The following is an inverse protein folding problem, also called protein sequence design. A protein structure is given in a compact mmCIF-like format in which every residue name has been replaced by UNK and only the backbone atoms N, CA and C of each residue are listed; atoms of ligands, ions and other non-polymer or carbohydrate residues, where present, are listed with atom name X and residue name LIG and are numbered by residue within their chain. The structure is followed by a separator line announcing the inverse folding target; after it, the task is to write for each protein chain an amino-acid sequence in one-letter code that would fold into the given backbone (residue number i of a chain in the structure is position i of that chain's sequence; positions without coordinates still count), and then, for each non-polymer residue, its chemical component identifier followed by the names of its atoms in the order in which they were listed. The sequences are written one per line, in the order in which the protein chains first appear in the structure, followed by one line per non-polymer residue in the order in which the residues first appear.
data_IF_759298265344
#
_entry.id   IF_759298265344
#
_cell.length_a   1.000
_cell.length_b   1.000
_cell.length_c   1.000
_cell.angle_alpha   90.00
_cell.angle_beta   90.00
_cell.angle_gamma   90.00
#
_symmetry.space_group_name_H-M   'P 1'
#
loop_
_entity.id
_entity.type
_entity.pdbx_description
1 polymer ?
#
# COMPACT_ATOMS: atom_id res chain seq x y z
N UNK A 1 7.90 8.80 -4.95
CA UNK A 1 8.74 7.58 -4.53
C UNK A 1 9.91 7.45 -5.23
N UNK A 2 11.12 6.77 -4.79
CA UNK A 2 12.59 7.08 -4.93
C UNK A 2 13.09 5.82 -6.19
N UNK A 3 13.68 5.41 -6.20
CA UNK A 3 14.63 4.02 -6.94
C UNK A 3 14.10 2.40 -6.62
N UNK A 4 14.49 1.69 -7.57
CA UNK A 4 14.61 0.50 -7.42
C UNK A 4 15.95 0.22 -6.04
N UNK A 5 15.39 -0.60 -4.99
CA UNK A 5 16.48 -0.91 -4.04
C UNK A 5 16.86 -0.08 -3.09
N UNK A 6 15.94 0.95 -3.23
CA UNK A 6 15.63 1.97 -2.15
C UNK A 6 15.08 1.72 -0.85
N UNK A 7 15.25 2.05 0.21
CA UNK A 7 14.63 1.74 1.38
C UNK A 7 13.75 2.87 1.54
N UNK A 8 12.47 2.03 1.88
CA UNK A 8 11.32 3.58 2.96
C UNK A 8 10.95 2.99 3.72
N UNK A 9 10.57 4.67 4.74
CA UNK A 9 9.57 3.75 5.91
C UNK A 9 7.86 4.39 5.04
N UNK A 10 6.97 3.51 5.38
CA UNK A 10 5.58 4.17 5.00
C UNK A 10 4.60 3.74 6.38
N UNK A 11 4.28 5.01 6.17
CA UNK A 11 2.72 5.14 7.44
C UNK A 11 2.03 5.07 6.87
N UNK A 12 0.94 4.67 7.57
CA UNK A 12 -0.47 4.17 6.90
C UNK A 12 -1.84 4.66 8.13
N UNK A 13 -2.50 5.42 7.79
CA UNK A 13 -3.75 5.87 8.78
C UNK A 13 -4.75 4.44 8.23
N UNK A 14 -4.39 3.94 9.04
CA UNK A 14 -5.76 2.60 9.19
C UNK A 14 -7.23 2.63 10.30
N UNK A 15 -8.19 2.63 9.71
CA UNK A 15 -9.35 2.42 10.67
C UNK A 15 -9.61 0.74 10.46
N UNK A 16 -9.06 0.35 11.81
CA UNK A 16 -9.47 -1.48 12.28
C UNK A 16 -10.53 -1.58 13.16
N UNK A 17 -11.70 -1.92 12.73
CA UNK A 17 -12.31 -2.24 13.80
C UNK A 17 -12.85 -1.63 14.24
N UNK A 18 -13.15 -0.13 13.55
CA UNK A 18 -13.78 1.18 13.76
C UNK A 18 -13.01 2.14 14.41
N UNK A 19 -11.91 1.70 15.08
CA UNK A 19 -10.57 2.67 15.58
C UNK A 19 -9.67 3.17 14.92
N UNK A 20 -9.24 4.42 14.86
CA UNK A 20 -8.04 4.37 14.01
C UNK A 20 -6.64 4.16 14.75
N UNK A 21 -5.98 3.83 13.66
CA UNK A 21 -4.50 3.06 13.95
C UNK A 21 -3.52 3.83 12.86
N UNK A 22 -2.35 3.64 13.72
CA UNK A 22 -1.36 4.05 12.87
C UNK A 22 -0.43 2.85 13.04
N UNK A 23 -0.21 2.21 11.70
CA UNK A 23 1.02 1.14 11.18
C UNK A 23 1.90 2.10 10.36
N UNK A 24 3.20 2.05 10.96
CA UNK A 24 4.38 2.34 9.93
C UNK A 24 4.87 1.08 9.44
N UNK A 25 5.55 0.66 8.70
CA UNK A 25 6.23 -0.34 7.99
C UNK A 25 7.43 0.64 7.06
N UNK A 26 8.25 -0.71 6.75
CA UNK A 26 9.71 -0.56 6.34
C UNK A 26 9.55 -1.77 5.15
N UNK A 27 10.08 -0.77 4.19
CA UNK A 27 10.19 -1.64 2.36
C UNK A 27 11.22 -1.44 1.83
N UNK A 28 10.97 -2.43 1.01
CA UNK A 28 12.41 -1.67 -0.39
C UNK A 28 11.46 -2.18 -1.45
N UNK A 29 11.68 -0.81 -2.46
CA UNK A 29 11.59 -0.95 -3.47
C UNK A 29 11.82 -1.70 -4.61
N UNK A 30 11.24 -2.58 -4.84
CA UNK A 30 11.19 -3.84 -6.65
C UNK A 30 11.22 -3.35 -7.53
N UNK A 31 9.83 -2.56 -7.74
CA UNK A 31 9.76 -2.38 -9.08
C UNK A 31 9.22 -0.52 -8.99
N UNK A 32 9.33 -0.16 -10.00
CA UNK A 32 8.65 1.27 -10.85
C UNK A 32 8.25 0.91 -12.13
N UNK A 33 6.90 1.84 -11.77
CA UNK A 33 6.04 1.37 -13.32
C UNK A 33 5.41 2.78 -13.95
N UNK A 34 5.49 3.13 -14.85
CA UNK A 34 4.70 4.32 -15.42
C UNK A 34 3.60 3.63 -15.70
N UNK A 35 2.43 4.11 -15.99
CA UNK A 35 0.94 4.00 -16.27
C UNK A 35 0.25 5.19 -16.98
N UNK A 36 0.12 5.24 -18.32
CA UNK A 36 -0.45 6.11 -18.75
C UNK A 36 -1.73 5.87 -19.25
N UNK A 37 -2.37 6.44 -18.73
CA UNK A 37 -4.30 5.78 -18.78
C UNK A 37 -4.79 7.51 -19.29
N UNK A 38 -5.77 7.20 -20.51
CA UNK A 38 -5.96 8.18 -20.91
C UNK A 38 -7.74 7.53 -21.76
N UNK A 39 -8.58 8.33 -21.46
CA UNK A 39 -9.51 8.28 -22.25
C UNK A 39 -9.85 9.49 -23.22
N UNK A 40 -8.61 10.22 -24.07
CA UNK A 40 -8.72 10.97 -25.14
C UNK A 40 -8.31 12.12 -24.28
N UNK A 41 -8.51 13.36 -24.24
CA UNK A 41 -7.59 15.15 -24.33
C UNK A 41 -6.54 14.44 -22.82
N UNK A 42 -7.35 14.18 -21.70
CA UNK A 42 -6.10 14.40 -20.72
C UNK A 42 -5.68 12.45 -20.50
N UNK A 43 -4.01 12.88 -20.56
CA UNK A 43 -3.11 11.62 -20.35
C UNK A 43 -2.81 11.94 -18.84
N UNK A 44 -3.26 11.08 -17.98
CA UNK A 44 -2.66 10.90 -16.80
C UNK A 44 -2.07 9.49 -16.96
N UNK A 45 -0.47 10.68 -15.82
CA UNK A 45 0.72 9.79 -16.00
C UNK A 45 0.51 9.08 -14.54
N UNK A 46 0.23 7.73 -14.09
CA UNK A 46 0.61 7.63 -12.66
C UNK A 46 1.55 6.65 -12.44
N UNK A 47 2.73 7.05 -11.69
CA UNK A 47 3.78 6.21 -11.03
C UNK A 47 3.52 5.10 -10.41
N UNK A 48 3.85 4.34 -10.29
CA UNK A 48 3.52 2.89 -9.20
C UNK A 48 4.89 2.31 -9.33
N UNK A 49 4.55 2.00 -7.64
CA UNK A 49 5.99 1.36 -7.03
C UNK A 49 5.44 0.52 -6.18
N UNK A 50 6.31 -0.73 -6.71
CA UNK A 50 5.86 -2.06 -5.96
C UNK A 50 6.67 -1.96 -4.77
N UNK A 51 6.57 -2.46 -3.35
CA UNK A 51 7.31 -2.49 -2.38
C UNK A 51 7.40 -3.79 -1.74
N UNK A 52 8.53 -4.00 -1.44
CA UNK A 52 8.52 -5.37 -0.58
C UNK A 52 8.56 -5.00 0.94
N UNK A 53 7.96 -5.65 2.11
CA UNK A 53 7.79 -5.19 3.48
C UNK A 53 8.94 -6.03 4.03
N UNK A 54 10.05 -5.53 4.89
CA UNK A 54 10.86 -6.16 5.69
C UNK A 54 9.84 -6.66 6.56
N UNK A 55 11.25 -7.05 8.25
CA UNK A 55 10.60 -7.67 8.75
C UNK A 55 9.27 -6.94 9.87
N UNK A 56 8.05 -7.48 9.84
CA UNK A 56 6.57 -6.87 9.98
C UNK A 56 6.77 -7.83 11.64
N UNK A 57 6.74 -7.01 12.88
CA UNK A 57 5.96 -7.43 13.75
C UNK A 57 5.27 -8.17 14.08
N UNK A 58 4.97 -8.95 15.30
CA UNK A 58 3.85 -9.75 15.30
C UNK A 58 2.79 -8.32 15.08
N UNK A 59 2.71 -7.44 16.09
CA UNK A 59 1.76 -6.26 15.85
C UNK A 59 0.92 -6.07 14.93
N UNK A 60 1.96 -5.64 14.08
CA UNK A 60 2.18 -5.08 12.54
C UNK A 60 1.68 -6.25 11.45
N UNK A 61 1.92 -7.44 11.61
CA UNK A 61 1.10 -8.10 11.02
C UNK A 61 -0.48 -8.34 11.18
N UNK A 62 -0.62 -8.45 12.93
CA UNK A 62 -1.94 -8.56 13.28
C UNK A 62 -3.20 -7.12 12.42
N UNK A 63 -2.55 -6.75 12.72
CA UNK A 63 -3.26 -4.89 12.10
C UNK A 63 -3.18 -5.52 10.53
N UNK A 64 -1.98 -5.34 9.84
CA UNK A 64 -2.21 -5.68 8.32
C UNK A 64 -3.58 -6.83 8.60
N UNK A 65 -3.60 -8.06 8.98
CA UNK A 65 -4.03 -9.20 8.86
C UNK A 65 -5.62 -8.40 8.84
N UNK A 66 -5.86 -8.05 10.06
CA UNK A 66 -7.78 -7.18 10.46
C UNK A 66 -7.88 -6.29 9.38
N UNK A 67 -7.15 -5.44 9.03
CA UNK A 67 -7.12 -4.32 7.87
C UNK A 67 -8.08 -5.09 6.15
N UNK A 68 -7.09 -5.84 6.18
CA UNK A 68 -7.37 -6.79 4.42
C UNK A 68 -8.41 -7.12 5.04
N UNK A 69 -8.26 -8.21 5.85
CA UNK A 69 -9.89 -9.17 6.57
C UNK A 69 -11.07 -8.25 6.34
N UNK A 70 -10.97 -6.84 6.84
CA UNK A 70 -12.04 -5.92 6.71
C UNK A 70 -12.07 -5.48 5.23
N UNK A 71 -11.50 -5.12 4.63
CA UNK A 71 -11.40 -4.77 3.34
C UNK A 71 -12.24 -5.69 2.33
N UNK A 72 -11.97 -7.21 2.70
CA UNK A 72 -12.53 -8.13 1.79
C UNK A 72 -13.88 -8.17 2.12
N UNK A 73 -14.11 -8.21 3.34
CA UNK A 73 -15.61 -8.29 3.76
C UNK A 73 -16.51 -6.66 3.42
N UNK A 74 -16.01 -5.83 3.51
CA UNK A 74 -16.66 -4.69 2.82
C UNK A 74 -17.20 -4.87 1.58
N UNK A 75 -16.48 -5.12 0.47
CA UNK A 75 -16.18 -4.96 -0.73
C UNK A 75 -15.73 -4.06 -0.69
N UNK A 76 -14.96 -2.87 -0.51
CA UNK A 76 -14.26 -2.11 -0.67
C UNK A 76 -12.58 -1.56 -1.01
N UNK A 77 -12.51 -3.40 -0.67
CA UNK A 77 -11.15 -4.33 -1.41
C UNK A 77 -11.24 -4.69 -3.22
N UNK A 78 -12.00 -4.26 -3.66
CA UNK A 78 -11.68 -4.16 -5.12
C UNK A 78 -10.29 -4.45 -5.74
N UNK A 79 -9.31 -5.31 -5.56
CA UNK A 79 -8.08 -5.33 -5.34
C UNK A 79 -7.37 -6.24 -6.58
N UNK A 80 -8.43 -5.28 -8.03
CA UNK A 80 -8.03 -5.57 -9.18
C UNK A 80 -8.50 -4.72 -10.16
#
# INVERSE_FOLDING_TARGET
LGEVAEMLQLVFELEVLGQAEQLTLVGDIRSVRERTTGNGAETERALMHGVQFRAVNRFQQVLLHAWVMEQLATGAGDLG
#
